data_IF_578352711252
#
_entry.id   IF_578352711252
#
_cell.length_a   1.000
_cell.length_b   1.000
_cell.length_c   1.000
_cell.angle_alpha   90.00
_cell.angle_beta   90.00
_cell.angle_gamma   90.00
#
_symmetry.space_group_name_H-M   'P 1'
#
loop_
_entity.id
_entity.type
_entity.pdbx_description
1 polymer ?
#
# COMPACT_ATOMS: atom_id res chain seq x y z
N UNK A 1 -10.93 -13.16 15.39
CA UNK A 1 -10.56 -11.67 14.93
C UNK A 1 -10.25 -11.00 15.40
N UNK A 2 -9.06 -10.16 15.53
CA UNK A 2 -8.57 -9.01 16.39
C UNK A 2 -9.08 -7.86 15.31
N UNK A 3 -9.10 -6.50 15.46
CA UNK A 3 -8.86 -5.65 14.63
C UNK A 3 -7.46 -5.08 14.28
N UNK A 4 -7.06 -4.90 12.97
CA UNK A 4 -5.99 -4.96 12.38
C UNK A 4 -5.81 -3.73 11.53
N UNK A 5 -4.62 -3.32 10.83
CA UNK A 5 -4.32 -2.37 9.99
C UNK A 5 -3.41 -3.09 9.33
N UNK A 6 -3.15 -2.40 8.23
CA UNK A 6 -1.83 -2.58 7.07
C UNK A 6 -1.23 -1.74 6.33
N UNK A 7 -0.59 -0.97 6.34
CA UNK A 7 -0.27 0.37 5.87
C UNK A 7 1.35 0.26 5.08
N UNK A 8 0.80 0.54 3.96
CA UNK A 8 1.99 0.23 3.20
C UNK A 8 2.05 1.47 1.82
N UNK A 9 3.62 1.19 1.50
CA UNK A 9 4.08 2.22 -0.27
C UNK A 9 4.21 1.06 -0.51
N UNK A 10 3.50 1.63 -2.02
CA UNK A 10 3.57 0.59 -3.19
C UNK A 10 3.49 1.12 -4.35
N UNK A 11 4.76 0.72 -5.47
CA UNK A 11 4.81 1.66 -6.43
C UNK A 11 4.19 0.54 -7.69
N UNK A 12 3.25 1.12 -8.05
CA UNK A 12 2.59 0.41 -9.45
C UNK A 12 1.61 1.18 -10.07
N UNK A 13 1.16 0.78 -11.57
CA UNK A 13 0.33 1.85 -12.34
C UNK A 13 -1.23 1.82 -11.74
N UNK A 14 -1.23 2.74 -12.20
CA UNK A 14 -2.96 3.34 -11.66
C UNK A 14 -3.98 2.24 -12.48
N UNK A 15 -3.78 1.43 -13.62
CA UNK A 15 -4.42 0.72 -14.10
C UNK A 15 -4.43 -0.37 -13.08
N UNK A 16 -3.30 -1.30 -12.77
CA UNK A 16 -3.28 -2.21 -11.46
C UNK A 16 -3.81 -1.97 -10.37
N UNK A 17 -3.33 -0.60 -9.71
CA UNK A 17 -4.37 -0.10 -8.69
C UNK A 17 -5.54 -0.42 -8.56
N UNK A 18 -6.35 0.07 -9.83
CA UNK A 18 -7.85 -0.14 -10.03
C UNK A 18 -8.45 -1.36 -9.99
N UNK A 19 -7.55 -2.91 -10.82
CA UNK A 19 -7.96 -3.57 -11.43
C UNK A 19 -7.80 -4.25 -9.87
N UNK A 20 -6.70 -4.57 -8.71
CA UNK A 20 -6.34 -4.68 -7.54
C UNK A 20 -7.55 -4.29 -6.53
N UNK A 21 -8.02 -2.99 -6.83
CA UNK A 21 -8.60 -2.99 -5.29
C UNK A 21 -10.15 -3.36 -5.80
N UNK A 22 -10.67 -4.16 -7.22
CA UNK A 22 -11.87 -4.84 -7.29
C UNK A 22 -11.65 -5.92 -6.33
N UNK A 23 -10.44 -6.73 -6.60
CA UNK A 23 -10.58 -8.36 -6.05
C UNK A 23 -9.59 -8.18 -4.79
N UNK A 24 -9.27 -7.92 -3.88
CA UNK A 24 -8.57 -7.70 -3.38
C UNK A 24 -8.81 -8.28 -2.07
N UNK A 25 -10.07 -7.45 -2.08
CA UNK A 25 -11.20 -8.00 -0.46
C UNK A 25 -11.52 -9.91 -0.44
N UNK A 26 -11.15 -10.10 -1.87
CA UNK A 26 -11.80 -11.34 -2.00
C UNK A 26 -11.00 -12.21 -1.53
N UNK A 27 -9.65 -11.69 -2.30
CA UNK A 27 -8.10 -12.63 -1.92
C UNK A 27 -7.53 -12.05 -0.72
N UNK A 28 -7.95 -11.38 0.02
CA UNK A 28 -7.48 -10.92 1.55
C UNK A 28 -8.58 -11.83 2.17
N UNK A 29 -9.59 -12.01 2.21
CA UNK A 29 -10.45 -12.85 2.69
C UNK A 29 -10.07 -14.08 2.80
N UNK A 30 -9.90 -14.90 1.55
CA UNK A 30 -9.49 -16.10 1.20
C UNK A 30 -7.91 -16.53 2.24
N UNK A 31 -7.19 -15.40 2.23
CA UNK A 31 -6.31 -15.20 3.21
C UNK A 31 -6.15 -15.43 4.76
N UNK A 32 -7.89 -14.64 5.03
CA UNK A 32 -7.93 -14.86 6.31
C UNK A 32 -8.15 -13.37 6.97
N UNK A 33 -7.82 -12.45 6.40
CA UNK A 33 -7.64 -11.13 6.46
C UNK A 33 -9.16 -10.09 5.76
N UNK A 34 -9.87 -10.45 6.85
CA UNK A 34 -11.25 -9.49 6.36
C UNK A 34 -11.12 -8.24 6.51
N UNK A 35 -11.63 -7.66 5.41
CA UNK A 35 -11.26 -6.36 4.89
C UNK A 35 -12.18 -5.38 5.42
N UNK A 36 -12.21 -4.28 5.73
CA UNK A 36 -13.20 -3.65 6.46
C UNK A 36 -13.74 -2.43 5.76
N UNK A 37 -12.19 -1.70 5.07
CA UNK A 37 -12.11 -0.24 4.39
C UNK A 37 -10.27 -0.74 3.52
N UNK A 38 -10.84 0.04 2.64
CA UNK A 38 -9.15 0.14 1.78
C UNK A 38 -9.09 1.97 1.34
N UNK A 39 -8.31 2.26 1.83
CA UNK A 39 -7.87 3.64 1.17
C UNK A 39 -6.37 3.40 0.84
N UNK A 40 -6.77 3.90 -0.44
CA UNK A 40 -5.27 4.27 -1.33
C UNK A 40 -5.11 5.68 -1.68
N UNK A 41 -4.15 6.42 -1.87
CA UNK A 41 -3.49 8.04 -2.53
C UNK A 41 -2.70 7.95 -3.11
N UNK A 42 -2.51 8.57 -4.25
CA UNK A 42 -1.28 9.12 -4.92
C UNK A 42 -0.35 9.76 -3.70
N UNK A 43 0.87 8.86 -4.00
CA UNK A 43 1.47 10.20 -3.25
C UNK A 43 2.12 11.39 -4.02
N UNK A 44 2.00 12.50 -3.93
CA UNK A 44 2.79 13.45 -4.65
C UNK A 44 4.26 13.53 -4.20
N UNK A 45 4.92 13.01 -5.09
CA UNK A 45 6.40 13.09 -5.05
C UNK A 45 6.85 14.89 -5.41
N UNK A 46 6.50 15.81 -6.23
CA UNK A 46 6.46 17.05 -6.12
C UNK A 46 7.49 18.14 -4.72
N UNK A 47 6.61 17.11 -3.94
CA UNK A 47 6.68 17.88 -2.28
C UNK A 47 8.24 17.16 -1.66
N UNK A 48 8.02 15.81 -1.90
CA UNK A 48 9.16 14.90 -1.76
C UNK A 48 9.96 14.27 -2.80
N UNK A 49 11.03 14.55 -3.46
CA UNK A 49 11.22 13.17 -4.87
C UNK A 49 12.06 12.25 -4.05
N UNK A 50 12.43 12.22 -2.96
CA UNK A 50 13.21 11.21 -2.36
C UNK A 50 12.34 9.94 -1.85
N UNK A 51 12.16 9.29 -2.52
CA UNK A 51 11.24 8.09 -2.46
C UNK A 51 12.42 6.64 -2.48
N UNK A 52 12.31 5.46 -1.49
CA UNK A 52 12.70 4.63 -1.51
C UNK A 52 13.11 3.69 -2.61
N UNK A 53 11.56 3.77 -3.24
CA UNK A 53 10.41 2.81 -3.76
C UNK A 53 11.37 3.13 -5.37
N UNK A 54 10.97 4.99 -5.62
CA UNK A 54 11.31 5.25 -6.76
C UNK A 54 13.25 5.29 -6.85
N UNK A 55 13.81 5.27 -5.69
CA UNK A 55 15.23 5.16 -5.53
C UNK A 55 16.04 3.87 -6.29
N UNK A 56 15.23 2.17 -5.35
CA UNK A 56 15.24 1.55 -5.92
C UNK A 56 14.87 0.58 -7.24
N UNK A 57 13.92 0.96 -8.14
CA UNK A 57 13.49 1.31 -9.19
C UNK A 57 14.30 2.19 -10.18
N UNK A 58 15.03 2.99 -9.72
CA UNK A 58 15.89 3.78 -11.07
C UNK A 58 17.14 2.91 -11.13
N UNK A 59 17.93 2.29 -9.82
CA UNK A 59 19.03 1.82 -9.57
C UNK A 59 19.08 0.67 -10.15
N UNK A 60 17.71 0.00 -9.97
CA UNK A 60 17.90 -1.66 -11.18
C UNK A 60 17.20 -1.11 -12.39
N UNK A 61 16.82 -0.28 -12.88
CA UNK A 61 15.95 0.00 -14.54
C UNK A 61 16.54 1.05 -15.02
N UNK A 62 17.81 1.79 -14.17
CA UNK A 62 18.18 3.17 -14.86
C UNK A 62 17.42 4.69 -14.87
N UNK A 63 15.89 3.83 -14.79
CA UNK A 63 14.78 5.22 -14.70
C UNK A 63 13.24 4.71 -14.86
N UNK A 64 13.01 5.84 -14.03
CA UNK A 64 11.43 5.54 -13.82
C UNK A 64 10.63 5.04 -14.58
N UNK A 65 10.03 4.31 -15.03
CA UNK A 65 9.25 4.23 -15.77
C UNK A 65 7.94 5.09 -15.85
N UNK A 66 6.71 5.86 -17.37
CA UNK A 66 6.37 6.79 -16.78
C UNK A 66 4.46 6.58 -16.17
N UNK A 67 4.57 5.15 -16.63
CA UNK A 67 3.33 5.25 -16.26
C UNK A 67 2.77 4.49 -14.23
N UNK A 68 4.32 4.61 -13.68
CA UNK A 68 4.19 4.41 -12.31
C UNK A 68 4.01 5.00 -12.11
N UNK A 69 2.89 5.12 -10.65
CA UNK A 69 2.70 5.78 -9.53
C UNK A 69 3.12 5.14 -8.12
N UNK A 70 3.39 6.20 -7.00
CA UNK A 70 3.37 5.92 -5.88
C UNK A 70 2.44 6.09 -4.83
N UNK A 71 1.57 4.49 -4.36
CA UNK A 71 0.45 4.75 -3.57
C UNK A 71 0.47 4.50 -2.02
N UNK A 72 0.25 5.03 -1.33
CA UNK A 72 -0.07 4.77 0.07
C UNK A 72 -1.24 4.16 0.56
N UNK A 73 -0.90 2.75 0.68
CA UNK A 73 -2.29 2.20 1.11
C UNK A 73 -2.42 1.36 2.36
N UNK A 74 -3.49 2.07 3.07
CA UNK A 74 -4.32 1.59 3.78
C UNK A 74 -5.55 0.89 4.15
N UNK A 75 -5.49 -0.44 4.53
CA UNK A 75 -6.53 -1.46 4.42
C UNK A 75 -6.51 -1.41 6.29
N UNK A 76 -8.02 -0.97 6.44
CA UNK A 76 -8.30 -1.74 7.96
C UNK A 76 -9.62 -2.82 7.74
N UNK A 77 -9.45 -3.59 8.85
CA UNK A 77 -10.21 -4.84 9.06
C UNK A 77 -9.82 -5.95 10.25
N UNK A 78 -10.02 -6.71 10.22
CA UNK A 78 -9.96 -7.91 11.12
C UNK A 78 -9.11 -9.37 10.59
N UNK A 79 -8.02 -9.68 11.45
CA UNK A 79 -7.72 -11.23 11.06
C UNK A 79 -7.47 -11.73 12.66
N UNK A 80 -7.32 -13.06 12.12
CA UNK A 80 -6.65 -14.20 13.39
C UNK A 80 -4.40 -13.92 12.77
N UNK A 81 -4.37 -13.97 11.58
CA UNK A 81 -3.05 -13.48 11.85
C UNK A 81 -2.41 -13.21 12.83
N UNK A 82 -0.98 -14.16 12.72
CA UNK A 82 0.08 -12.71 13.46
C UNK A 82 0.58 -11.37 12.43
N UNK A 83 1.20 -10.45 12.55
CA UNK A 83 1.11 -9.22 12.05
C UNK A 83 1.92 -9.16 10.75
N UNK A 84 2.73 -10.24 11.12
CA UNK A 84 3.83 -10.39 9.80
C UNK A 84 2.87 -11.55 8.83
N UNK A 85 1.97 -12.24 8.86
CA UNK A 85 1.18 -13.36 8.39
C UNK A 85 0.49 -12.70 7.37
N UNK A 86 0.05 -11.38 8.13
CA UNK A 86 -1.28 -10.46 7.76
C UNK A 86 -0.52 -9.32 6.71
N UNK A 87 0.71 -8.91 6.77
CA UNK A 87 1.71 -7.91 5.92
C UNK A 87 1.72 -8.73 4.43
N UNK A 88 1.79 -10.16 4.45
CA UNK A 88 2.54 -11.37 3.66
C UNK A 88 1.07 -11.39 2.82
N UNK A 89 0.07 -11.60 3.48
CA UNK A 89 -1.43 -11.46 2.71
C UNK A 89 -1.44 -10.50 1.73
N UNK A 90 -1.49 -9.27 2.28
CA UNK A 90 -1.68 -8.01 1.70
C UNK A 90 -0.57 -8.27 0.82
N UNK A 91 0.89 -8.44 0.53
CA UNK A 91 1.67 -8.17 -0.37
C UNK A 91 1.74 -9.08 -1.40
N UNK A 92 1.49 -10.76 -1.34
CA UNK A 92 0.90 -11.50 -2.11
C UNK A 92 0.13 -11.12 -3.31
N UNK A 93 -0.70 -10.45 -2.72
CA UNK A 93 -2.12 -9.41 -3.43
C UNK A 93 -1.38 -8.34 -4.70
N UNK A 94 -0.59 -8.14 -4.52
CA UNK A 94 0.06 -7.30 -5.42
C UNK A 94 0.48 -8.21 -6.80
N UNK A 95 0.61 -7.25 -7.78
CA UNK A 95 1.11 -8.17 -8.84
C UNK A 95 2.41 -8.40 -8.87
N UNK A 96 3.23 -9.34 -9.84
CA UNK A 96 4.44 -9.98 -9.87
C UNK A 96 5.36 -8.70 -9.82
N UNK A 97 6.71 -8.64 -9.31
CA UNK A 97 7.68 -7.81 -9.33
C UNK A 97 7.19 -5.92 -8.93
N UNK A 98 6.32 -5.92 -8.03
CA UNK A 98 5.65 -4.59 -7.69
C UNK A 98 7.16 -4.81 -6.03
N UNK A 99 7.35 -3.26 -6.11
CA UNK A 99 7.72 -2.58 -5.21
C UNK A 99 6.83 -2.39 -4.37
N UNK A 100 7.18 -2.60 -3.05
CA UNK A 100 6.57 -2.40 -1.53
C UNK A 100 7.57 -2.22 -0.09
N UNK A 101 6.79 -1.74 0.23
CA UNK A 101 7.57 -1.60 1.95
C UNK A 101 6.16 -0.84 2.78
N UNK A 102 6.27 -1.44 4.04
CA UNK A 102 5.34 -1.16 4.84
C UNK A 102 4.96 -2.47 5.62
N UNK A 103 4.12 -2.43 7.23
CA UNK A 103 3.61 -3.75 8.33
C UNK A 103 2.46 -2.92 8.09
N UNK A 104 1.76 -4.65 8.91
CA UNK A 104 0.58 -4.32 9.77
C UNK A 104 0.68 -4.37 10.93
N UNK A 105 -0.41 -3.80 11.66
CA UNK A 105 -0.51 -3.19 13.16
C UNK A 105 -1.64 -3.73 13.70
N UNK A 106 -1.53 -3.78 15.29
CA UNK A 106 -2.87 -4.17 15.91
C UNK A 106 -3.55 -2.65 15.53
N UNK A 107 -5.04 -2.87 15.75
CA UNK A 107 -6.04 -1.72 15.74
C UNK A 107 -6.30 -1.32 14.58
N UNK A 108 -6.97 -0.03 14.29
CA UNK A 108 -7.38 0.78 13.14
C UNK A 108 -6.19 1.63 12.76
N UNK A 109 -5.77 2.22 11.72
CA UNK A 109 -4.82 3.35 11.27
C UNK A 109 -6.03 4.11 10.31
N UNK A 110 -6.31 5.70 10.94
CA UNK A 110 -6.59 6.59 10.16
C UNK A 110 -6.03 6.99 8.92
N UNK A 111 -6.98 6.98 7.86
CA UNK A 111 -5.99 7.38 6.89
C UNK A 111 -6.35 8.94 6.87
N UNK A 112 -4.77 9.39 7.03
CA UNK A 112 -4.68 10.52 7.57
C UNK A 112 -4.16 11.20 6.24
N UNK A 113 -4.43 12.48 6.03
CA UNK A 113 -3.64 13.16 4.78
C UNK A 113 -2.31 13.35 4.75
N UNK A 114 -1.42 13.01 3.71
CA UNK A 114 -0.17 12.65 3.86
C UNK A 114 0.25 14.91 4.15
N UNK A 115 0.85 14.39 5.58
CA UNK A 115 1.33 16.17 5.57
C UNK A 115 2.02 16.93 4.95
N UNK A 116 2.74 16.23 4.04
CA UNK A 116 3.96 16.48 3.16
C UNK A 116 3.65 18.21 2.92
N UNK A 117 2.27 18.37 2.91
CA UNK A 117 1.68 19.91 2.36
C UNK A 117 0.72 20.32 3.12
N UNK A 118 0.28 20.32 3.79
CA UNK A 118 -0.96 20.41 5.06
C UNK A 118 -0.36 21.70 5.59
N UNK A 119 0.45 22.32 5.63
CA UNK A 119 0.61 23.88 6.25
C UNK A 119 1.87 24.88 4.78
N UNK A 120 0.55 25.17 4.06
CA UNK A 120 1.13 26.03 3.30
C UNK A 120 0.32 27.13 3.93
N UNK A 121 0.45 28.48 4.13
CA UNK A 121 0.33 29.50 4.96
C UNK A 121 -1.62 30.24 3.93
#
# INVERSE_FOLDING_TARGET
MKAISTDMQVLMSPRDWQHLAQVMPEILKKAGYQVEQIHAEEVDLTCEPDNMLITQYQQQHGQLAPSLRLHRLVINGASDLDLRAATRAVAESFPPDTYWYGTSNHGHTEPGVNAACAWQD
#
